data_IF_788353841224
#
_entry.id   IF_788353841224
#
_cell.length_a   1.000
_cell.length_b   1.000
_cell.length_c   1.000
_cell.angle_alpha   90.00
_cell.angle_beta   90.00
_cell.angle_gamma   90.00
#
_symmetry.space_group_name_H-M   'P 1'
#
loop_
_entity.id
_entity.type
_entity.pdbx_description
1 polymer ?
2 non-polymer ?
3 non-polymer ?
4 non-polymer ?
5 non-polymer ?
6 water ?
#
# COMPACT_ATOMS: atom_id res chain seq x y z
N UNK A 6 -26.33 -3.26 18.15
CA UNK A 6 -25.29 -3.45 19.20
C UNK A 6 -24.00 -2.70 18.83
N UNK A 7 -23.18 -2.37 19.85
CA UNK A 7 -21.92 -1.64 19.71
C UNK A 7 -20.99 -2.21 18.64
N UNK A 8 -20.16 -1.33 18.08
CA UNK A 8 -19.24 -1.71 17.03
C UNK A 8 -17.93 -0.92 17.07
N UNK A 9 -16.82 -1.55 16.65
CA UNK A 9 -15.52 -0.88 16.65
C UNK A 9 -15.45 0.08 15.45
N UNK A 10 -16.31 -0.20 14.47
CA UNK A 10 -16.32 0.58 13.24
C UNK A 10 -17.49 1.54 13.08
N UNK A 11 -17.40 2.31 11.99
CA UNK A 11 -18.42 3.27 11.58
C UNK A 11 -18.30 3.33 10.06
N UNK A 12 -19.40 3.04 9.36
CA UNK A 12 -19.40 3.02 7.90
C UNK A 12 -20.01 4.25 7.26
N UNK A 13 -19.41 4.71 6.18
CA UNK A 13 -19.90 5.88 5.45
C UNK A 13 -20.15 5.54 3.98
N UNK A 14 -20.94 6.37 3.31
CA UNK A 14 -21.16 6.24 1.89
C UNK A 14 -20.37 7.45 1.41
N UNK A 15 -20.15 7.57 0.11
CA UNK A 15 -19.35 8.70 -0.36
C UNK A 15 -19.93 10.06 0.04
N UNK A 16 -21.26 10.16 0.07
CA UNK A 16 -21.92 11.41 0.41
C UNK A 16 -21.59 11.86 1.83
N UNK A 17 -21.68 10.94 2.78
CA UNK A 17 -21.39 11.23 4.18
C UNK A 17 -19.90 11.53 4.36
N UNK A 18 -19.06 10.77 3.66
CA UNK A 18 -17.63 10.92 3.78
C UNK A 18 -17.06 12.21 3.20
N UNK A 19 -17.54 12.64 2.04
CA UNK A 19 -17.00 13.86 1.44
C UNK A 19 -17.32 15.10 2.27
N UNK A 20 -18.42 15.07 3.01
CA UNK A 20 -18.81 16.18 3.86
C UNK A 20 -17.68 16.51 4.82
N UNK A 21 -16.92 15.48 5.20
CA UNK A 21 -15.80 15.62 6.13
C UNK A 21 -14.55 16.24 5.52
N UNK A 22 -14.66 16.75 4.30
CA UNK A 22 -13.51 17.37 3.64
C UNK A 22 -13.17 18.70 4.29
N UNK A 23 -14.20 19.50 4.54
CA UNK A 23 -14.06 20.83 5.13
C UNK A 23 -13.28 21.77 4.21
N UNK A 24 -12.32 22.48 4.76
CA UNK A 24 -11.54 23.43 3.96
C UNK A 24 -10.31 22.82 3.28
N UNK A 25 -10.13 21.52 3.45
CA UNK A 25 -8.96 20.87 2.85
C UNK A 25 -8.87 21.25 1.38
N UNK A 26 -7.77 21.90 0.99
CA UNK A 26 -7.50 22.35 -0.38
C UNK A 26 -6.94 21.29 -1.32
N UNK A 27 -7.45 21.27 -2.55
CA UNK A 27 -7.00 20.33 -3.58
C UNK A 27 -5.70 20.90 -4.15
N UNK A 28 -4.58 20.20 -3.95
CA UNK A 28 -3.30 20.68 -4.46
C UNK A 28 -2.74 19.73 -5.50
N UNK A 29 -3.61 19.21 -6.36
CA UNK A 29 -3.16 18.28 -7.38
C UNK A 29 -3.78 18.62 -8.73
N UNK A 30 -2.94 18.70 -9.76
CA UNK A 30 -3.40 19.01 -11.12
C UNK A 30 -3.89 17.71 -11.75
N UNK A 31 -4.58 17.80 -12.88
CA UNK A 31 -5.07 16.60 -13.53
C UNK A 31 -3.93 15.81 -14.15
N UNK A 32 -2.90 16.52 -14.61
CA UNK A 32 -1.76 15.86 -15.23
C UNK A 32 -0.92 15.14 -14.18
N UNK A 33 -0.96 15.62 -12.95
CA UNK A 33 -0.20 14.99 -11.87
C UNK A 33 -0.92 13.73 -11.44
N UNK A 34 -2.25 13.82 -11.40
CA UNK A 34 -3.07 12.67 -11.03
C UNK A 34 -2.84 11.53 -12.02
N UNK A 35 -2.64 11.88 -13.29
CA UNK A 35 -2.40 10.91 -14.36
C UNK A 35 -1.09 10.15 -14.14
N UNK A 36 -0.04 10.87 -13.75
CA UNK A 36 1.25 10.25 -13.53
C UNK A 36 1.31 9.43 -12.24
N UNK A 37 0.17 9.37 -11.54
CA UNK A 37 0.07 8.62 -10.30
C UNK A 37 -0.86 7.44 -10.50
N UNK A 38 -1.74 7.58 -11.49
CA UNK A 38 -2.72 6.56 -11.81
C UNK A 38 -2.17 5.33 -12.54
N UNK A 39 -2.44 4.16 -11.96
CA UNK A 39 -1.98 2.92 -12.55
C UNK A 39 -2.94 2.36 -13.59
N UNK A 40 -2.41 1.57 -14.50
CA UNK A 40 -3.19 0.96 -15.56
C UNK A 40 -4.44 0.30 -14.99
N UNK A 41 -5.59 0.66 -15.54
CA UNK A 41 -6.83 0.08 -15.05
C UNK A 41 -7.61 0.96 -14.10
N UNK A 42 -6.91 1.79 -13.33
CA UNK A 42 -7.59 2.67 -12.38
C UNK A 42 -8.36 3.80 -13.07
N UNK A 43 -9.54 4.11 -12.54
CA UNK A 43 -10.41 5.14 -13.10
C UNK A 43 -10.48 6.39 -12.23
N UNK A 44 -9.60 6.49 -11.24
CA UNK A 44 -9.61 7.63 -10.33
C UNK A 44 -9.46 9.01 -11.00
N UNK A 45 -10.41 9.90 -10.74
CA UNK A 45 -10.37 11.28 -11.27
C UNK A 45 -10.23 12.26 -10.09
N UNK A 46 -10.01 13.54 -10.39
CA UNK A 46 -9.88 14.55 -9.34
C UNK A 46 -11.09 14.64 -8.43
N UNK A 47 -12.26 14.27 -8.95
CA UNK A 47 -13.46 14.33 -8.12
C UNK A 47 -13.28 13.37 -6.95
N UNK A 48 -12.75 12.17 -7.23
CA UNK A 48 -12.56 11.18 -6.17
C UNK A 48 -11.47 11.65 -5.22
N UNK A 49 -10.45 12.33 -5.75
CA UNK A 49 -9.39 12.86 -4.90
C UNK A 49 -10.00 13.86 -3.93
N UNK A 50 -11.07 14.53 -4.37
CA UNK A 50 -11.75 15.52 -3.55
C UNK A 50 -12.68 14.94 -2.51
N UNK A 51 -13.59 14.08 -2.95
CA UNK A 51 -14.59 13.48 -2.08
C UNK A 51 -14.16 12.26 -1.26
N UNK A 52 -13.00 11.71 -1.54
CA UNK A 52 -12.55 10.52 -0.83
C UNK A 52 -11.16 10.68 -0.21
N UNK A 53 -10.19 11.06 -1.02
CA UNK A 53 -8.83 11.21 -0.53
C UNK A 53 -8.56 12.48 0.27
N UNK A 54 -9.40 13.50 0.13
CA UNK A 54 -9.16 14.74 0.87
C UNK A 54 -9.59 14.61 2.34
N UNK A 55 -10.78 14.03 2.58
CA UNK A 55 -11.20 13.88 3.97
C UNK A 55 -10.15 12.99 4.68
N UNK A 56 -9.68 11.97 3.96
CA UNK A 56 -8.68 11.06 4.49
C UNK A 56 -7.40 11.80 4.89
N UNK A 57 -6.94 12.68 4.02
CA UNK A 57 -5.72 13.42 4.30
C UNK A 57 -5.91 14.26 5.55
N UNK A 58 -7.13 14.74 5.76
CA UNK A 58 -7.47 15.56 6.92
C UNK A 58 -7.36 14.72 8.19
N UNK A 59 -8.18 13.68 8.26
CA UNK A 59 -8.18 12.76 9.40
C UNK A 59 -6.77 12.39 9.79
N UNK A 60 -5.88 12.26 8.81
CA UNK A 60 -4.50 11.89 9.08
C UNK A 60 -3.65 12.96 9.74
N UNK A 61 -3.78 14.21 9.30
CA UNK A 61 -2.98 15.26 9.91
C UNK A 61 -3.51 15.57 11.30
N UNK A 62 -4.81 15.34 11.50
CA UNK A 62 -5.40 15.56 12.81
C UNK A 62 -4.73 14.59 13.79
N UNK A 63 -4.49 13.37 13.31
CA UNK A 63 -3.87 12.36 14.14
C UNK A 63 -2.35 12.38 14.20
N UNK A 64 -1.71 12.91 13.15
CA UNK A 64 -0.25 12.97 13.18
C UNK A 64 0.10 13.80 14.41
N UNK A 65 -0.73 14.80 14.67
CA UNK A 65 -0.56 15.69 15.80
C UNK A 65 -0.81 14.94 17.10
N UNK A 66 -1.96 14.28 17.17
CA UNK A 66 -2.34 13.51 18.35
C UNK A 66 -1.42 12.34 18.67
N UNK A 67 -0.90 11.67 17.63
CA UNK A 67 0.00 10.53 17.83
C UNK A 67 1.32 10.99 18.42
N UNK A 68 1.71 12.23 18.14
CA UNK A 68 2.97 12.72 18.65
C UNK A 68 2.94 12.92 20.17
N UNK A 69 1.75 13.19 20.71
CA UNK A 69 1.62 13.39 22.14
C UNK A 69 1.87 12.09 22.88
N UNK A 70 1.59 10.96 22.22
CA UNK A 70 1.81 9.67 22.82
C UNK A 70 3.29 9.38 23.03
N UNK A 71 4.12 9.76 22.07
CA UNK A 71 5.56 9.53 22.20
C UNK A 71 6.12 10.56 23.16
N UNK A 72 5.42 11.69 23.26
CA UNK A 72 5.83 12.76 24.15
C UNK A 72 5.70 12.23 25.57
N UNK A 73 4.49 11.78 25.90
CA UNK A 73 4.17 11.25 27.22
C UNK A 73 5.19 10.21 27.67
N UNK A 74 5.55 9.31 26.77
CA UNK A 74 6.50 8.28 27.14
C UNK A 74 7.92 8.83 27.30
N UNK A 75 8.23 9.89 26.56
CA UNK A 75 9.56 10.49 26.65
C UNK A 75 9.65 11.22 28.00
N UNK A 76 8.53 11.82 28.40
CA UNK A 76 8.46 12.53 29.67
C UNK A 76 8.64 11.52 30.78
N UNK A 77 7.85 10.44 30.72
CA UNK A 77 7.92 9.38 31.72
C UNK A 77 9.35 8.91 31.91
N UNK A 78 10.05 8.71 30.78
CA UNK A 78 11.43 8.24 30.80
C UNK A 78 12.41 9.32 31.23
N UNK A 79 11.92 10.55 31.39
CA UNK A 79 12.78 11.64 31.81
C UNK A 79 13.70 12.10 30.69
N UNK A 80 13.56 11.48 29.52
CA UNK A 80 14.36 11.82 28.35
C UNK A 80 14.17 13.29 28.01
N UNK A 81 14.93 13.80 27.03
CA UNK A 81 14.73 15.21 26.71
C UNK A 81 13.30 15.35 26.16
N UNK A 82 13.15 16.24 25.19
CA UNK A 82 11.89 16.46 24.52
C UNK A 82 12.40 16.75 23.12
N UNK A 83 12.69 15.65 22.42
CA UNK A 83 13.28 15.65 21.09
C UNK A 83 12.91 16.64 20.00
N UNK A 84 13.94 16.86 19.18
CA UNK A 84 13.99 17.73 18.02
C UNK A 84 12.72 17.88 17.21
N UNK A 85 12.16 19.11 17.16
CA UNK A 85 10.94 19.24 16.35
C UNK A 85 11.38 19.18 14.88
N UNK A 86 12.69 19.20 14.69
CA UNK A 86 13.29 19.13 13.35
C UNK A 86 13.39 17.67 12.92
N UNK A 87 13.04 16.78 13.84
CA UNK A 87 13.06 15.34 13.67
C UNK A 87 12.22 14.58 14.61
N UNK A 88 10.95 14.63 14.42
CA UNK A 88 10.01 13.92 15.29
C UNK A 88 9.94 12.43 14.93
N UNK A 89 9.12 11.67 15.66
CA UNK A 89 8.99 10.24 15.40
C UNK A 89 8.18 10.02 14.12
N UNK A 90 8.79 9.40 13.11
CA UNK A 90 8.08 9.15 11.86
C UNK A 90 6.68 8.55 12.02
N UNK A 91 5.73 9.01 11.22
CA UNK A 91 4.35 8.52 11.24
C UNK A 91 4.27 7.43 10.14
N UNK A 92 4.00 6.20 10.56
CA UNK A 92 3.94 5.08 9.63
C UNK A 92 2.54 4.73 9.15
N UNK A 93 2.37 4.66 7.84
CA UNK A 93 1.08 4.34 7.27
C UNK A 93 1.17 3.09 6.40
N UNK A 94 0.28 2.14 6.67
CA UNK A 94 0.28 0.91 5.91
C UNK A 94 -0.86 0.89 4.92
N UNK A 95 -0.61 0.35 3.73
CA UNK A 95 -1.63 0.24 2.70
C UNK A 95 -1.61 -1.19 2.21
N UNK A 96 -2.72 -1.88 2.45
CA UNK A 96 -2.86 -3.28 2.09
C UNK A 96 -3.97 -3.54 1.11
N UNK A 97 -4.02 -4.79 0.64
CA UNK A 97 -5.05 -5.17 -0.30
C UNK A 97 -4.55 -6.19 -1.29
N UNK A 98 -5.48 -6.77 -2.05
CA UNK A 98 -5.13 -7.77 -3.03
C UNK A 98 -4.30 -7.22 -4.18
N UNK A 99 -3.78 -8.14 -4.98
CA UNK A 99 -3.04 -7.81 -6.18
C UNK A 99 -4.10 -7.25 -7.11
N UNK A 100 -3.76 -6.20 -7.86
CA UNK A 100 -4.70 -5.63 -8.81
C UNK A 100 -5.95 -4.95 -8.24
N UNK A 101 -5.92 -4.54 -6.98
CA UNK A 101 -7.08 -3.88 -6.40
C UNK A 101 -6.86 -2.36 -6.43
N UNK A 102 -5.62 -1.96 -6.74
CA UNK A 102 -5.30 -0.54 -6.83
C UNK A 102 -4.55 0.09 -5.67
N UNK A 103 -4.12 -0.72 -4.70
CA UNK A 103 -3.42 -0.15 -3.56
C UNK A 103 -2.21 0.72 -3.89
N UNK A 104 -1.47 0.39 -4.95
CA UNK A 104 -0.30 1.19 -5.31
C UNK A 104 -0.71 2.61 -5.74
N UNK A 105 -1.82 2.72 -6.46
CA UNK A 105 -2.30 4.01 -6.90
C UNK A 105 -2.76 4.78 -5.69
N UNK A 106 -3.49 4.11 -4.81
CA UNK A 106 -3.99 4.73 -3.60
C UNK A 106 -2.83 5.28 -2.78
N UNK A 107 -1.77 4.48 -2.65
CA UNK A 107 -0.62 4.89 -1.87
C UNK A 107 0.17 6.03 -2.51
N UNK A 108 0.23 6.07 -3.83
CA UNK A 108 0.95 7.16 -4.52
C UNK A 108 0.16 8.45 -4.36
N UNK A 109 -1.16 8.34 -4.48
CA UNK A 109 -2.02 9.51 -4.34
C UNK A 109 -1.91 10.07 -2.92
N UNK A 110 -1.88 9.18 -1.94
CA UNK A 110 -1.80 9.61 -0.55
C UNK A 110 -0.49 10.33 -0.30
N UNK A 111 0.59 9.79 -0.85
CA UNK A 111 1.88 10.40 -0.68
C UNK A 111 1.88 11.81 -1.25
N UNK A 112 1.25 11.99 -2.41
CA UNK A 112 1.22 13.29 -3.07
C UNK A 112 0.47 14.33 -2.26
N UNK A 113 -0.70 13.95 -1.74
CA UNK A 113 -1.50 14.88 -0.97
C UNK A 113 -0.83 15.29 0.34
N UNK A 114 -0.15 14.34 1.00
CA UNK A 114 0.51 14.61 2.27
C UNK A 114 1.79 15.42 2.12
N UNK A 115 2.49 15.23 1.00
CA UNK A 115 3.73 15.97 0.76
C UNK A 115 3.42 17.43 0.43
N UNK A 116 2.18 17.69 0.08
CA UNK A 116 1.74 19.04 -0.25
C UNK A 116 0.94 19.66 0.88
N UNK A 117 1.37 19.43 2.12
CA UNK A 117 0.68 20.02 3.24
C UNK A 117 1.55 21.20 3.69
N UNK A 118 0.90 22.19 4.31
CA UNK A 118 1.54 23.43 4.75
C UNK A 118 3.07 23.51 4.92
N UNK A 119 3.68 22.62 5.72
CA UNK A 119 5.13 22.68 5.86
C UNK A 119 5.81 22.15 4.60
N UNK A 120 5.36 20.98 4.19
CA UNK A 120 5.89 20.22 3.06
C UNK A 120 6.70 19.15 3.78
N UNK A 121 6.00 18.23 4.45
CA UNK A 121 6.64 17.14 5.18
C UNK A 121 7.31 16.14 4.25
N UNK A 122 8.37 15.51 4.73
CA UNK A 122 9.07 14.51 3.95
C UNK A 122 8.21 13.26 4.02
N UNK A 123 7.61 12.90 2.89
CA UNK A 123 6.74 11.72 2.82
C UNK A 123 7.30 10.66 1.88
N UNK A 124 7.92 9.64 2.44
CA UNK A 124 8.49 8.55 1.64
C UNK A 124 7.48 7.41 1.44
N UNK A 125 7.58 6.77 0.28
CA UNK A 125 6.71 5.64 -0.04
C UNK A 125 7.58 4.42 -0.31
N UNK A 126 7.29 3.32 0.38
CA UNK A 126 8.05 2.09 0.20
C UNK A 126 7.13 0.89 0.02
N UNK A 127 7.39 0.12 -1.02
CA UNK A 127 6.59 -1.05 -1.31
C UNK A 127 7.33 -2.26 -0.76
N UNK A 128 6.59 -3.25 -0.27
CA UNK A 128 7.22 -4.44 0.28
C UNK A 128 7.81 -5.36 -0.79
N UNK A 129 7.56 -5.05 -2.07
CA UNK A 129 8.07 -5.84 -3.18
C UNK A 129 9.57 -5.99 -3.06
N UNK A 130 10.23 -4.92 -2.62
CA UNK A 130 11.67 -4.95 -2.46
C UNK A 130 12.16 -5.94 -1.43
N UNK A 131 11.26 -6.46 -0.60
CA UNK A 131 11.65 -7.41 0.43
C UNK A 131 11.31 -8.85 0.06
N UNK A 132 10.87 -9.07 -1.16
CA UNK A 132 10.59 -10.42 -1.60
C UNK A 132 11.94 -11.11 -1.75
N UNK A 133 11.98 -12.43 -1.66
CA UNK A 133 13.23 -13.13 -1.86
C UNK A 133 13.49 -13.20 -3.35
N UNK A 134 14.77 -13.22 -3.74
CA UNK A 134 15.12 -13.31 -5.16
C UNK A 134 14.48 -14.59 -5.69
N UNK A 135 14.16 -14.62 -6.97
CA UNK A 135 13.54 -15.80 -7.56
C UNK A 135 14.33 -17.09 -7.31
N UNK A 136 15.66 -16.99 -7.40
CA UNK A 136 16.51 -18.14 -7.17
C UNK A 136 16.32 -18.66 -5.76
N UNK A 137 16.12 -17.76 -4.81
CA UNK A 137 15.92 -18.15 -3.42
C UNK A 137 14.48 -18.70 -3.23
N UNK A 138 13.55 -18.21 -4.04
CA UNK A 138 12.19 -18.68 -3.95
C UNK A 138 12.13 -20.10 -4.49
N UNK A 139 12.84 -20.35 -5.61
CA UNK A 139 12.86 -21.68 -6.19
C UNK A 139 13.49 -22.63 -5.19
N UNK A 140 14.52 -22.15 -4.52
CA UNK A 140 15.23 -22.90 -3.50
C UNK A 140 14.20 -23.28 -2.41
N UNK A 141 13.46 -22.29 -1.91
CA UNK A 141 12.47 -22.51 -0.87
C UNK A 141 11.22 -23.14 -1.46
N UNK A 142 11.22 -23.38 -2.76
CA UNK A 142 10.06 -23.99 -3.42
C UNK A 142 8.84 -23.08 -3.37
N UNK A 143 9.06 -21.77 -3.34
CA UNK A 143 7.97 -20.82 -3.23
C UNK A 143 7.65 -20.02 -4.48
N UNK A 144 8.15 -20.44 -5.64
CA UNK A 144 7.88 -19.70 -6.86
C UNK A 144 6.40 -19.60 -7.19
N UNK A 145 5.60 -20.54 -6.70
CA UNK A 145 4.18 -20.48 -6.97
C UNK A 145 3.40 -19.97 -5.75
N UNK A 146 4.13 -19.35 -4.83
CA UNK A 146 3.53 -18.77 -3.64
C UNK A 146 4.10 -17.35 -3.51
N UNK A 147 4.59 -16.83 -4.62
CA UNK A 147 5.15 -15.48 -4.65
C UNK A 147 4.02 -14.52 -4.28
N UNK A 148 4.22 -13.77 -3.20
CA UNK A 148 3.19 -12.86 -2.74
C UNK A 148 2.70 -13.29 -1.37
N UNK A 149 2.87 -14.58 -1.06
CA UNK A 149 2.47 -15.10 0.23
C UNK A 149 3.40 -14.56 1.32
N UNK A 150 2.93 -14.53 2.58
CA UNK A 150 3.76 -14.01 3.68
C UNK A 150 5.18 -14.57 3.70
N UNK A 151 5.33 -15.88 3.54
CA UNK A 151 6.65 -16.50 3.58
C UNK A 151 7.52 -16.24 2.35
N UNK A 152 7.00 -15.54 1.36
CA UNK A 152 7.82 -15.25 0.17
C UNK A 152 8.59 -13.95 0.39
N UNK A 153 8.47 -13.39 1.59
CA UNK A 153 9.17 -12.15 1.95
C UNK A 153 10.19 -12.33 3.07
N UNK A 154 11.25 -11.54 3.00
CA UNK A 154 12.26 -11.53 4.05
C UNK A 154 11.64 -10.61 5.11
N UNK A 155 10.67 -11.16 5.84
CA UNK A 155 9.95 -10.41 6.86
C UNK A 155 10.84 -9.87 7.95
N UNK A 156 11.99 -10.50 8.13
CA UNK A 156 12.92 -10.08 9.14
C UNK A 156 13.58 -8.78 8.67
N UNK A 157 13.99 -8.75 7.42
CA UNK A 157 14.63 -7.56 6.87
C UNK A 157 13.62 -6.40 6.84
N UNK A 158 12.37 -6.71 6.51
CA UNK A 158 11.31 -5.70 6.45
C UNK A 158 11.08 -5.03 7.80
N UNK A 159 10.95 -5.85 8.82
CA UNK A 159 10.74 -5.36 10.17
C UNK A 159 11.96 -4.55 10.62
N UNK A 160 13.15 -4.99 10.21
CA UNK A 160 14.37 -4.29 10.55
C UNK A 160 14.33 -2.90 9.91
N UNK A 161 13.90 -2.84 8.64
CA UNK A 161 13.81 -1.58 7.93
C UNK A 161 12.84 -0.58 8.57
N UNK A 162 11.61 -1.03 8.82
CA UNK A 162 10.59 -0.17 9.41
C UNK A 162 10.92 0.23 10.83
N UNK A 163 11.48 -0.71 11.60
CA UNK A 163 11.87 -0.40 12.98
C UNK A 163 12.95 0.66 12.96
N UNK A 164 13.95 0.45 12.11
CA UNK A 164 15.05 1.40 11.97
C UNK A 164 14.53 2.82 11.73
N UNK A 165 13.63 2.95 10.76
CA UNK A 165 13.07 4.23 10.41
C UNK A 165 12.26 4.89 11.53
N UNK A 166 11.30 4.17 12.11
CA UNK A 166 10.50 4.75 13.18
C UNK A 166 11.31 5.00 14.46
N UNK A 167 12.41 4.27 14.63
CA UNK A 167 13.24 4.47 15.80
C UNK A 167 14.12 5.72 15.66
N UNK A 168 14.00 6.42 14.53
CA UNK A 168 14.76 7.65 14.31
C UNK A 168 16.11 7.56 13.63
N UNK A 169 16.38 6.46 12.92
CA UNK A 169 17.66 6.34 12.22
C UNK A 169 17.81 7.50 11.23
N UNK A 170 19.05 7.89 10.95
CA UNK A 170 19.28 9.00 10.02
C UNK A 170 18.97 8.57 8.60
N UNK A 171 19.08 7.27 8.36
CA UNK A 171 18.77 6.70 7.06
C UNK A 171 18.68 5.18 7.12
N UNK A 172 17.76 4.62 6.34
CA UNK A 172 17.54 3.18 6.28
C UNK A 172 17.44 2.77 4.82
N UNK A 173 17.96 1.59 4.49
CA UNK A 173 17.94 1.13 3.11
C UNK A 173 17.03 -0.07 2.89
N UNK A 174 16.47 -0.17 1.69
CA UNK A 174 15.59 -1.27 1.32
C UNK A 174 15.94 -1.76 -0.07
N UNK A 175 15.83 -3.08 -0.30
CA UNK A 175 16.13 -3.63 -1.62
C UNK A 175 15.09 -3.13 -2.62
N UNK A 176 15.35 -3.32 -3.90
CA UNK A 176 14.42 -2.87 -4.93
C UNK A 176 13.95 -3.99 -5.85
N UNK A 177 12.65 -4.03 -6.11
CA UNK A 177 12.08 -5.05 -6.95
C UNK A 177 11.68 -4.51 -8.33
N UNK A 178 11.96 -5.30 -9.37
CA UNK A 178 11.63 -4.93 -10.75
C UNK A 178 10.48 -5.79 -11.27
N UNK A 179 9.32 -5.17 -11.52
CA UNK A 179 8.18 -5.91 -12.04
C UNK A 179 8.47 -6.41 -13.46
N UNK A 180 9.26 -5.64 -14.19
CA UNK A 180 9.59 -6.00 -15.57
C UNK A 180 10.36 -7.31 -15.62
N UNK A 181 11.40 -7.43 -14.80
CA UNK A 181 12.21 -8.63 -14.78
C UNK A 181 11.67 -9.66 -13.80
N UNK A 182 10.61 -9.28 -13.10
CA UNK A 182 9.95 -10.18 -12.16
C UNK A 182 10.92 -10.65 -11.06
N UNK A 183 11.88 -9.82 -10.69
CA UNK A 183 12.84 -10.22 -9.70
C UNK A 183 13.48 -9.01 -9.02
N UNK A 184 14.19 -9.28 -7.93
CA UNK A 184 14.88 -8.24 -7.19
C UNK A 184 16.01 -7.74 -8.07
N UNK A 185 16.35 -6.46 -7.95
CA UNK A 185 17.43 -5.91 -8.75
C UNK A 185 18.75 -5.98 -7.98
N UNK A 186 19.77 -6.60 -8.57
CA UNK A 186 21.06 -6.71 -7.90
C UNK A 186 21.68 -5.35 -7.59
N UNK A 187 22.04 -5.15 -6.32
CA UNK A 187 22.70 -3.91 -5.89
C UNK A 187 21.87 -2.64 -5.81
N UNK A 188 20.61 -2.68 -6.22
CA UNK A 188 19.79 -1.48 -6.13
C UNK A 188 19.32 -1.29 -4.70
N UNK A 189 19.09 -0.06 -4.30
CA UNK A 189 18.62 0.22 -2.96
C UNK A 189 17.83 1.52 -2.91
N UNK A 190 16.85 1.56 -2.01
CA UNK A 190 16.06 2.77 -1.82
C UNK A 190 16.48 3.27 -0.46
N UNK A 191 16.92 4.53 -0.41
CA UNK A 191 17.34 5.12 0.84
C UNK A 191 16.26 6.00 1.42
N UNK A 192 15.90 5.75 2.67
CA UNK A 192 14.88 6.53 3.35
C UNK A 192 15.57 7.28 4.49
N UNK A 193 15.49 8.61 4.44
CA UNK A 193 16.16 9.46 5.43
C UNK A 193 15.23 10.20 6.38
N UNK A 194 15.05 9.62 7.57
CA UNK A 194 14.20 10.19 8.60
C UNK A 194 13.04 11.00 8.07
N UNK A 195 12.12 10.36 7.34
CA UNK A 195 10.96 11.07 6.79
C UNK A 195 9.98 11.42 7.90
N UNK A 196 9.11 12.38 7.64
CA UNK A 196 8.10 12.76 8.60
C UNK A 196 7.00 11.70 8.55
N UNK A 197 6.83 11.13 7.37
CA UNK A 197 5.82 10.09 7.16
C UNK A 197 6.37 9.04 6.20
N UNK A 198 6.14 7.77 6.54
CA UNK A 198 6.54 6.66 5.71
C UNK A 198 5.28 5.86 5.39
N UNK A 199 5.02 5.68 4.11
CA UNK A 199 3.89 4.88 3.70
C UNK A 199 4.48 3.55 3.22
N UNK A 200 3.99 2.45 3.79
CA UNK A 200 4.44 1.10 3.43
C UNK A 200 3.29 0.41 2.71
N UNK A 201 3.45 0.21 1.41
CA UNK A 201 2.40 -0.43 0.63
C UNK A 201 2.76 -1.89 0.33
N UNK A 202 1.82 -2.80 0.57
CA UNK A 202 2.06 -4.21 0.32
C UNK A 202 0.88 -5.12 0.60
N UNK A 203 0.87 -6.29 -0.02
CA UNK A 203 -0.16 -7.32 0.15
C UNK A 203 -0.37 -7.78 1.57
N UNK A 204 0.76 -8.06 2.23
CA UNK A 204 0.91 -8.61 3.57
C UNK A 204 1.06 -7.61 4.73
N UNK A 205 1.17 -6.32 4.45
CA UNK A 205 1.48 -5.36 5.53
C UNK A 205 0.66 -5.37 6.84
N UNK A 206 -0.66 -5.66 6.79
CA UNK A 206 -1.46 -5.66 8.01
C UNK A 206 -1.43 -6.95 8.79
N UNK A 207 -0.49 -7.78 8.44
CA UNK A 207 -0.35 -9.08 9.05
C UNK A 207 0.20 -9.12 10.45
N UNK A 208 -0.29 -10.09 11.22
CA UNK A 208 0.10 -10.23 12.61
C UNK A 208 0.77 -11.60 12.82
N UNK A 209 1.40 -11.77 13.98
CA UNK A 209 2.09 -13.03 14.22
C UNK A 209 2.69 -13.23 15.61
N UNK A 210 3.48 -14.29 15.79
CA UNK A 210 4.15 -14.66 17.05
C UNK A 210 5.36 -13.79 17.37
N UNK A 211 5.55 -12.72 16.62
CA UNK A 211 6.65 -11.81 16.87
C UNK A 211 6.17 -10.41 16.52
N UNK A 212 6.82 -9.39 17.06
CA UNK A 212 6.40 -8.03 16.75
C UNK A 212 6.56 -7.85 15.24
N UNK A 213 5.54 -7.27 14.60
CA UNK A 213 5.62 -7.10 13.17
C UNK A 213 5.34 -5.68 12.71
N UNK A 214 5.67 -5.45 11.45
CA UNK A 214 5.50 -4.16 10.81
C UNK A 214 4.14 -3.53 11.09
N UNK A 215 3.08 -4.34 11.10
CA UNK A 215 1.74 -3.82 11.36
C UNK A 215 1.60 -3.28 12.78
N UNK A 216 2.45 -3.78 13.69
CA UNK A 216 2.43 -3.32 15.09
C UNK A 216 3.02 -1.94 15.25
N UNK A 217 3.72 -1.49 14.22
CA UNK A 217 4.35 -0.18 14.24
C UNK A 217 3.54 0.84 13.43
N UNK A 218 2.43 0.41 12.83
CA UNK A 218 1.62 1.34 12.04
C UNK A 218 0.90 2.33 12.93
N UNK A 219 0.87 3.59 12.53
CA UNK A 219 0.16 4.62 13.27
C UNK A 219 -1.20 4.82 12.62
N UNK A 220 -1.32 4.29 11.39
CA UNK A 220 -2.55 4.36 10.60
C UNK A 220 -2.43 3.33 9.49
N UNK A 221 -3.55 2.75 9.07
CA UNK A 221 -3.52 1.75 8.01
C UNK A 221 -4.72 1.82 7.09
N UNK A 222 -4.45 1.51 5.83
CA UNK A 222 -5.46 1.54 4.79
C UNK A 222 -5.57 0.16 4.16
N UNK A 223 -6.80 -0.26 3.86
CA UNK A 223 -7.02 -1.54 3.22
C UNK A 223 -7.92 -1.29 2.01
N UNK A 224 -7.36 -1.41 0.80
CA UNK A 224 -8.13 -1.18 -0.41
C UNK A 224 -8.89 -2.47 -0.72
N UNK A 225 -10.22 -2.38 -0.62
CA UNK A 225 -11.08 -3.54 -0.78
C UNK A 225 -11.98 -3.55 -2.02
N UNK A 226 -12.49 -4.73 -2.36
CA UNK A 226 -13.37 -4.90 -3.49
C UNK A 226 -13.89 -6.33 -3.52
N UNK A 227 -15.00 -6.53 -4.22
CA UNK A 227 -15.57 -7.86 -4.35
C UNK A 227 -14.54 -8.73 -5.08
N UNK A 228 -14.25 -9.90 -4.52
CA UNK A 228 -13.26 -10.79 -5.10
C UNK A 228 -13.47 -11.11 -6.58
N UNK A 229 -14.72 -11.28 -7.01
CA UNK A 229 -14.97 -11.56 -8.43
C UNK A 229 -14.59 -10.33 -9.27
N UNK A 230 -14.73 -9.15 -8.69
CA UNK A 230 -14.37 -7.93 -9.41
C UNK A 230 -12.86 -7.81 -9.55
N UNK A 231 -12.14 -8.15 -8.48
CA UNK A 231 -10.69 -8.06 -8.53
C UNK A 231 -10.14 -9.04 -9.56
N UNK A 232 -10.74 -10.21 -9.67
CA UNK A 232 -10.28 -11.19 -10.66
C UNK A 232 -10.44 -10.59 -12.04
N UNK A 233 -11.57 -9.93 -12.26
CA UNK A 233 -11.83 -9.30 -13.53
C UNK A 233 -10.80 -8.21 -13.83
N UNK A 234 -10.47 -7.41 -12.83
CA UNK A 234 -9.47 -6.35 -13.07
C UNK A 234 -8.13 -6.99 -13.37
N UNK A 235 -7.83 -8.09 -12.67
CA UNK A 235 -6.57 -8.80 -12.87
C UNK A 235 -6.43 -9.32 -14.30
N UNK A 236 -7.41 -10.11 -14.73
CA UNK A 236 -7.41 -10.66 -16.07
C UNK A 236 -7.36 -9.51 -17.07
N UNK A 237 -8.22 -8.55 -16.84
CA UNK A 237 -8.32 -7.39 -17.69
C UNK A 237 -6.97 -6.68 -17.85
N UNK A 238 -6.27 -6.46 -16.73
CA UNK A 238 -4.97 -5.79 -16.79
C UNK A 238 -3.93 -6.69 -17.47
N UNK A 239 -4.11 -7.99 -17.31
CA UNK A 239 -3.21 -8.96 -17.91
C UNK A 239 -3.30 -8.87 -19.45
N UNK A 240 -4.53 -8.85 -19.98
CA UNK A 240 -4.65 -8.73 -21.44
C UNK A 240 -4.06 -7.40 -21.91
N UNK A 241 -4.34 -6.35 -21.14
CA UNK A 241 -3.85 -5.02 -21.48
C UNK A 241 -2.32 -4.93 -21.47
N UNK A 242 -1.65 -5.74 -20.66
CA UNK A 242 -0.19 -5.68 -20.60
C UNK A 242 0.51 -6.30 -21.79
N UNK A 243 -0.26 -7.02 -22.61
CA UNK A 243 0.32 -7.63 -23.81
C UNK A 243 0.91 -6.53 -24.66
N UNK A 244 0.32 -5.33 -24.57
CA UNK A 244 0.81 -4.20 -25.36
C UNK A 244 1.48 -3.09 -24.53
N UNK A 245 1.77 -3.36 -23.25
CA UNK A 245 2.49 -2.39 -22.43
C UNK A 245 3.72 -3.10 -21.85
N UNK A 246 3.65 -3.57 -20.61
CA UNK A 246 4.77 -4.25 -19.99
C UNK A 246 5.29 -5.47 -20.75
N UNK A 247 4.42 -6.43 -21.03
CA UNK A 247 4.81 -7.64 -21.73
C UNK A 247 5.37 -7.39 -23.12
N UNK A 248 5.00 -6.27 -23.73
CA UNK A 248 5.46 -5.97 -25.08
C UNK A 248 6.95 -5.67 -25.12
N UNK A 249 7.53 -5.45 -23.95
CA UNK A 249 8.95 -5.16 -23.85
C UNK A 249 9.73 -6.46 -23.96
N UNK A 250 10.65 -6.56 -24.93
CA UNK A 250 11.45 -7.76 -25.12
C UNK A 250 12.20 -8.16 -23.85
N UNK A 251 12.49 -7.16 -23.01
CA UNK A 251 13.21 -7.39 -21.76
C UNK A 251 12.29 -7.95 -20.68
N UNK A 252 10.98 -7.87 -20.92
CA UNK A 252 10.02 -8.36 -19.95
C UNK A 252 10.15 -9.87 -19.73
N UNK A 253 10.10 -10.25 -18.47
CA UNK A 253 10.19 -11.65 -18.09
C UNK A 253 9.02 -12.41 -18.72
N UNK A 254 7.89 -11.74 -18.86
CA UNK A 254 6.70 -12.36 -19.42
C UNK A 254 6.47 -11.94 -20.87
N UNK A 255 7.54 -11.69 -21.61
CA UNK A 255 7.39 -11.27 -23.00
C UNK A 255 6.66 -12.29 -23.85
N UNK A 256 6.71 -13.56 -23.46
CA UNK A 256 6.03 -14.61 -24.23
C UNK A 256 4.52 -14.39 -24.21
N UNK A 257 4.02 -13.78 -23.15
CA UNK A 257 2.58 -13.52 -23.02
C UNK A 257 2.05 -12.52 -24.02
N UNK A 258 2.93 -11.69 -24.54
CA UNK A 258 2.53 -10.66 -25.50
C UNK A 258 1.80 -11.22 -26.73
N UNK A 259 2.26 -12.38 -27.21
CA UNK A 259 1.67 -13.00 -28.39
C UNK A 259 0.42 -13.84 -28.13
N UNK A 260 -0.05 -13.86 -26.90
CA UNK A 260 -1.26 -14.62 -26.59
C UNK A 260 -2.49 -13.94 -27.17
N UNK A 261 -3.49 -14.77 -27.51
CA UNK A 261 -4.75 -14.26 -28.04
C UNK A 261 -5.62 -13.91 -26.85
N UNK A 262 -6.62 -13.08 -27.07
CA UNK A 262 -7.50 -12.69 -25.98
C UNK A 262 -7.92 -13.92 -25.19
N UNK A 263 -8.25 -14.97 -25.90
CA UNK A 263 -8.69 -16.22 -25.31
C UNK A 263 -7.57 -16.95 -24.56
N UNK A 264 -6.41 -17.10 -25.20
CA UNK A 264 -5.29 -17.76 -24.54
C UNK A 264 -4.91 -17.02 -23.28
N UNK A 265 -4.89 -15.69 -23.39
CA UNK A 265 -4.53 -14.80 -22.31
C UNK A 265 -5.51 -14.88 -21.14
N UNK A 266 -6.80 -14.96 -21.45
CA UNK A 266 -7.81 -15.05 -20.39
C UNK A 266 -7.62 -16.33 -19.59
N UNK A 267 -7.30 -17.42 -20.28
CA UNK A 267 -7.09 -18.70 -19.64
C UNK A 267 -5.88 -18.64 -18.71
N UNK A 268 -4.76 -18.15 -19.23
CA UNK A 268 -3.55 -18.07 -18.44
C UNK A 268 -3.75 -17.19 -17.20
N UNK A 269 -4.31 -16.01 -17.38
CA UNK A 269 -4.52 -15.08 -16.27
C UNK A 269 -5.42 -15.68 -15.19
N UNK A 270 -6.45 -16.42 -15.61
CA UNK A 270 -7.38 -17.05 -14.66
C UNK A 270 -6.69 -18.14 -13.86
N UNK A 271 -5.83 -18.91 -14.51
CA UNK A 271 -5.14 -19.98 -13.83
C UNK A 271 -4.18 -19.43 -12.77
N UNK A 272 -3.50 -18.34 -13.10
CA UNK A 272 -2.57 -17.73 -12.16
C UNK A 272 -3.34 -17.18 -10.96
N UNK A 273 -4.50 -16.58 -11.25
CA UNK A 273 -5.35 -16.01 -10.20
C UNK A 273 -5.92 -17.10 -9.30
N UNK A 274 -6.37 -18.18 -9.92
CA UNK A 274 -6.98 -19.30 -9.22
C UNK A 274 -6.00 -20.04 -8.32
N UNK A 275 -4.80 -20.25 -8.83
CA UNK A 275 -3.79 -20.98 -8.09
C UNK A 275 -2.86 -20.17 -7.21
N UNK A 276 -2.77 -18.86 -7.43
CA UNK A 276 -1.87 -18.05 -6.61
C UNK A 276 -2.43 -16.83 -5.88
N UNK A 277 -2.88 -15.82 -6.62
CA UNK A 277 -3.36 -14.60 -6.00
C UNK A 277 -4.64 -14.71 -5.19
N UNK A 278 -5.61 -15.47 -5.68
CA UNK A 278 -6.87 -15.63 -4.96
C UNK A 278 -6.63 -16.36 -3.63
N UNK A 279 -5.93 -17.49 -3.66
CA UNK A 279 -5.66 -18.23 -2.41
C UNK A 279 -5.02 -17.30 -1.38
N UNK A 280 -4.03 -16.54 -1.84
CA UNK A 280 -3.34 -15.62 -0.93
C UNK A 280 -4.30 -14.57 -0.37
N UNK A 281 -5.12 -14.01 -1.25
CA UNK A 281 -6.10 -13.00 -0.85
C UNK A 281 -7.05 -13.57 0.19
N UNK A 282 -7.53 -14.78 -0.06
CA UNK A 282 -8.46 -15.46 0.84
C UNK A 282 -7.83 -15.93 2.15
N UNK A 283 -6.68 -16.58 2.05
CA UNK A 283 -6.00 -17.10 3.22
C UNK A 283 -5.19 -16.09 4.03
N UNK A 284 -4.63 -15.08 3.39
CA UNK A 284 -3.79 -14.15 4.14
C UNK A 284 -4.13 -12.68 4.16
N UNK A 285 -4.56 -12.12 3.03
CA UNK A 285 -4.85 -10.70 2.97
C UNK A 285 -6.19 -10.34 3.62
N UNK A 286 -7.26 -10.97 3.17
CA UNK A 286 -8.58 -10.69 3.73
C UNK A 286 -8.65 -10.81 5.25
N UNK A 287 -7.98 -11.82 5.83
CA UNK A 287 -8.03 -11.95 7.30
C UNK A 287 -7.39 -10.77 8.05
N UNK A 288 -6.67 -9.90 7.33
CA UNK A 288 -6.06 -8.75 7.99
C UNK A 288 -6.92 -7.50 7.89
N UNK A 289 -7.94 -7.55 7.03
CA UNK A 289 -8.82 -6.40 6.83
C UNK A 289 -9.48 -5.82 8.09
N UNK A 290 -9.96 -6.69 9.02
CA UNK A 290 -10.61 -6.20 10.25
C UNK A 290 -9.75 -5.22 11.06
N UNK A 291 -8.44 -5.31 10.88
CA UNK A 291 -7.52 -4.45 11.63
C UNK A 291 -7.20 -3.09 10.99
N UNK A 292 -7.54 -2.90 9.72
CA UNK A 292 -7.24 -1.63 9.05
C UNK A 292 -8.01 -0.45 9.65
N UNK A 293 -7.34 0.69 9.77
CA UNK A 293 -7.98 1.87 10.31
C UNK A 293 -9.15 2.26 9.41
N UNK A 294 -8.86 2.29 8.10
CA UNK A 294 -9.87 2.64 7.12
C UNK A 294 -9.91 1.69 5.93
N UNK A 295 -11.08 1.18 5.63
CA UNK A 295 -11.25 0.28 4.50
C UNK A 295 -11.95 1.05 3.37
N UNK A 296 -11.28 1.19 2.23
CA UNK A 296 -11.86 1.86 1.06
C UNK A 296 -12.49 0.77 0.20
N UNK A 297 -13.81 0.72 0.17
CA UNK A 297 -14.52 -0.27 -0.63
C UNK A 297 -14.73 0.27 -2.05
N UNK A 298 -14.36 -0.54 -3.05
CA UNK A 298 -14.51 -0.14 -4.44
C UNK A 298 -15.56 -0.95 -5.17
N UNK A 299 -16.39 -0.26 -5.96
CA UNK A 299 -17.40 -0.94 -6.74
C UNK A 299 -16.76 -1.51 -8.01
N UNK A 300 -17.51 -2.33 -8.73
CA UNK A 300 -17.04 -2.97 -9.94
C UNK A 300 -16.40 -2.01 -10.94
N UNK A 301 -16.77 -0.74 -10.89
CA UNK A 301 -16.21 0.24 -11.81
C UNK A 301 -14.97 0.93 -11.25
N UNK A 302 -14.40 0.34 -10.19
CA UNK A 302 -13.21 0.86 -9.52
C UNK A 302 -13.52 2.04 -8.64
N UNK A 303 -14.77 2.45 -8.63
CA UNK A 303 -15.18 3.61 -7.85
C UNK A 303 -15.29 3.36 -6.34
N UNK A 304 -14.74 4.27 -5.55
CA UNK A 304 -14.83 4.12 -4.09
C UNK A 304 -16.12 4.77 -3.58
N UNK A 305 -17.13 3.95 -3.30
CA UNK A 305 -18.41 4.47 -2.84
C UNK A 305 -18.79 4.14 -1.38
N UNK A 306 -17.92 3.42 -0.68
CA UNK A 306 -18.18 3.07 0.71
C UNK A 306 -16.88 3.00 1.50
N UNK A 307 -16.95 3.36 2.78
CA UNK A 307 -15.78 3.34 3.63
C UNK A 307 -16.11 2.82 5.01
N UNK A 308 -15.14 2.16 5.65
CA UNK A 308 -15.32 1.62 7.00
C UNK A 308 -14.16 2.12 7.86
N UNK A 309 -14.48 2.95 8.83
CA UNK A 309 -13.47 3.51 9.71
C UNK A 309 -13.46 2.85 11.08
N UNK A 310 -12.29 2.77 11.69
CA UNK A 310 -12.17 2.21 13.02
C UNK A 310 -12.22 3.36 14.01
N UNK A 311 -13.22 3.36 14.87
CA UNK A 311 -13.30 4.42 15.86
C UNK A 311 -12.69 3.84 17.14
N UNK A 312 -12.61 2.52 17.17
CA UNK A 312 -12.01 1.79 18.30
C UNK A 312 -11.06 0.73 17.74
#
# INVERSE_FOLDING_TARGET
MSRLSEPSPYVEFDRRQWRALRMSTPLALTEEELVGLRGLGEQIDLLEVEEVYLPLARLIHLQVAARQRLFAATAEFLGEPQQNPDRPVPFIIGVAGSVAVGKSTTARVLQALLARWDHHPRVDLVTTDGFLYPNAELQRRNLMHRKGFPESYNRRALMRFVTSVKSGSDYACAPVYSHLHYDIIPGAEQVVRHPDILILEGLNVLQTGPTLMVSDLFDFSLYVDARIEDIEQWYVSRFLAMRTTAFADPESHFHHYAAFSDSQAVVAAREIWRTINRPNLVENILPTRPRATLVLRKDADHSINRLRLRKL
#
